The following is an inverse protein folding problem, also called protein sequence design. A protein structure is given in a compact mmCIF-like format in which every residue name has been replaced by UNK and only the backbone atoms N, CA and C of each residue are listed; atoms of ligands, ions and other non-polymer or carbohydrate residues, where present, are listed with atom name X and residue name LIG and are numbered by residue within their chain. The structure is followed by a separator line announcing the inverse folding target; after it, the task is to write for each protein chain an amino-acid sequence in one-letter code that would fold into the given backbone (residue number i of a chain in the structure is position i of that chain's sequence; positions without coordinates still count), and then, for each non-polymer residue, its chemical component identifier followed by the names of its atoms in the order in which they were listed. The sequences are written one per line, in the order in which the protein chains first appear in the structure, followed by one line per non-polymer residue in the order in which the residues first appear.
data_IF_193386628345
#
_entry.id   IF_193386628345
#
_cell.length_a   1.000
_cell.length_b   1.000
_cell.length_c   1.000
_cell.angle_alpha   90.00
_cell.angle_beta   90.00
_cell.angle_gamma   90.00
#
_symmetry.space_group_name_H-M   'P 1'
#
loop_
_entity.id
_entity.type
_entity.pdbx_description
1 polymer ?
#
# COMPACT_ATOMS: atom_id res chain seq x y z
N UNK A 1 5.44 -18.60 -34.01
CA UNK A 1 5.04 -18.36 -32.96
C UNK A 1 5.58 -16.70 -32.03
N UNK A 2 7.25 -16.40 -32.83
CA UNK A 2 7.13 -15.17 -32.22
C UNK A 2 6.14 -13.56 -32.48
N UNK A 3 5.88 -14.12 -34.14
CA UNK A 3 5.26 -13.30 -34.03
C UNK A 3 3.16 -13.20 -33.56
N UNK A 4 2.88 -14.54 -33.46
CA UNK A 4 1.67 -14.58 -32.33
C UNK A 4 1.72 -14.30 -31.31
N UNK A 5 3.24 -14.36 -30.11
CA UNK A 5 3.26 -13.94 -29.45
C UNK A 5 3.45 -12.42 -29.25
N UNK A 6 4.21 -11.66 -29.85
CA UNK A 6 3.95 -9.87 -30.52
C UNK A 6 2.32 -9.55 -30.62
N UNK A 7 1.44 -10.15 -31.20
CA UNK A 7 0.35 -9.95 -31.42
C UNK A 7 -0.34 -10.25 -30.21
N UNK A 8 -0.22 -11.17 -29.43
CA UNK A 8 -0.96 -11.09 -28.38
C UNK A 8 -0.87 -10.19 -27.08
N UNK A 9 0.58 -10.00 -27.46
CA UNK A 9 1.47 -8.80 -26.46
C UNK A 9 0.60 -7.38 -26.50
N UNK A 10 0.76 -7.33 -28.02
CA UNK A 10 -0.03 -5.74 -28.80
C UNK A 10 -1.63 -6.05 -28.27
N UNK A 11 -2.02 -7.04 -28.52
CA UNK A 11 -3.59 -6.46 -28.55
C UNK A 11 -4.22 -7.11 -27.24
N UNK A 12 -3.56 -7.41 -26.17
CA UNK A 12 -3.81 -7.63 -24.69
C UNK A 12 -4.79 -6.52 -24.34
N UNK A 13 -4.08 -5.24 -24.03
CA UNK A 13 -4.66 -4.53 -23.46
C UNK A 13 -6.10 -3.59 -24.01
N UNK A 14 -6.03 -4.10 -25.52
CA UNK A 14 -7.35 -3.74 -25.96
C UNK A 14 -9.00 -4.66 -25.82
N UNK A 15 -8.52 -5.79 -25.81
CA UNK A 15 -9.55 -6.85 -25.55
C UNK A 15 -10.05 -6.45 -23.74
N UNK A 16 -11.32 -7.17 -24.09
CA UNK A 16 -11.87 -7.48 -22.56
C UNK A 16 -11.32 -8.56 -22.02
N UNK A 17 -11.22 -8.76 -20.91
CA UNK A 17 -11.05 -10.04 -19.86
C UNK A 17 -11.23 -11.32 -20.53
N UNK A 18 -12.55 -11.68 -20.75
CA UNK A 18 -12.60 -13.43 -21.43
C UNK A 18 -11.90 -12.87 -22.72
N UNK A 19 -12.13 -12.10 -23.48
CA UNK A 19 -11.13 -12.25 -25.09
C UNK A 19 -9.45 -12.29 -24.55
N UNK A 20 -8.94 -11.76 -23.65
CA UNK A 20 -7.60 -12.05 -23.26
C UNK A 20 -6.92 -13.26 -22.84
N UNK A 21 -7.87 -13.99 -22.00
CA UNK A 21 -7.81 -15.08 -21.41
C UNK A 21 -7.80 -15.97 -22.71
N UNK A 22 -8.86 -15.84 -23.69
CA UNK A 22 -9.19 -16.95 -25.20
C UNK A 22 -7.74 -16.81 -25.67
N UNK A 23 -7.37 -15.68 -25.61
CA UNK A 23 -5.72 -15.00 -26.78
C UNK A 23 -4.48 -16.32 -26.03
N UNK A 24 -4.56 -15.86 -24.91
CA UNK A 24 -3.18 -16.35 -24.33
C UNK A 24 -3.32 -17.91 -24.05
N UNK A 25 -4.37 -17.90 -23.85
CA UNK A 25 -4.86 -19.67 -23.86
C UNK A 25 -4.72 -20.52 -25.71
N UNK A 26 -5.16 -19.55 -26.26
CA UNK A 26 -4.76 -20.19 -27.79
C UNK A 26 -2.87 -20.34 -27.96
N UNK A 27 -2.50 -19.01 -27.89
CA UNK A 27 -1.35 -19.15 -27.73
C UNK A 27 -0.44 -19.95 -27.09
N UNK A 28 -0.67 -20.52 -25.88
CA UNK A 28 -0.22 -21.56 -24.87
C UNK A 28 -0.25 -22.79 -25.71
N UNK A 29 -1.80 -22.99 -25.95
CA UNK A 29 -2.19 -24.14 -27.23
C UNK A 29 -1.47 -24.47 -28.36
N UNK A 30 -1.30 -23.52 -29.22
CA UNK A 30 -0.47 -23.32 -30.37
C UNK A 30 1.63 -23.78 -29.71
N UNK A 31 1.55 -23.48 -28.92
CA UNK A 31 3.16 -23.50 -28.34
C UNK A 31 3.18 -25.23 -27.92
N UNK A 32 2.02 -25.83 -27.13
CA UNK A 32 2.07 -26.99 -26.65
C UNK A 32 2.13 -27.23 -28.01
N UNK A 33 1.20 -27.37 -29.32
CA UNK A 33 1.62 -27.93 -30.54
C UNK A 33 2.60 -28.15 -31.28
N UNK A 34 2.95 -27.22 -31.18
CA UNK A 34 4.95 -26.81 -32.15
C UNK A 34 5.72 -27.86 -31.39
N UNK A 35 5.55 -27.77 -29.97
CA UNK A 35 6.31 -28.92 -29.40
C UNK A 35 6.24 -30.16 -29.54
N UNK A 36 5.27 -30.96 -29.48
CA UNK A 36 4.60 -32.30 -29.65
C UNK A 36 4.82 -32.78 -31.53
N UNK A 37 4.12 -31.42 -32.43
CA UNK A 37 4.40 -31.57 -33.79
C UNK A 37 5.90 -31.16 -34.60
N UNK A 38 6.37 -30.24 -33.87
CA UNK A 38 7.98 -30.20 -34.73
C UNK A 38 9.76 -30.85 -33.73
N UNK A 39 9.93 -31.52 -35.17
CA UNK A 39 11.06 -31.99 -33.40
C UNK A 39 12.36 -30.94 -33.23
N UNK A 40 12.04 -29.51 -32.98
CA UNK A 40 12.71 -28.60 -32.94
C UNK A 40 12.54 -28.48 -31.26
N UNK A 41 14.42 -28.10 -30.96
CA UNK A 41 14.49 -27.91 -29.48
C UNK A 41 13.57 -27.15 -28.87
N UNK A 42 13.12 -27.79 -27.71
CA UNK A 42 12.13 -26.94 -26.61
C UNK A 42 12.52 -25.52 -26.44
N UNK A 43 13.50 -25.34 -26.55
CA UNK A 43 14.40 -24.14 -25.94
C UNK A 43 14.26 -23.25 -27.10
N UNK A 44 14.20 -23.29 -28.33
CA UNK A 44 14.03 -22.56 -29.59
C UNK A 44 12.40 -22.18 -29.66
N UNK A 45 11.70 -22.54 -28.89
CA UNK A 45 10.52 -22.20 -28.65
C UNK A 45 10.18 -21.32 -27.61
N UNK A 46 10.89 -21.27 -26.65
CA UNK A 46 10.71 -20.62 -25.43
C UNK A 46 11.39 -19.06 -26.16
N UNK A 47 12.72 -19.05 -26.66
CA UNK A 47 13.30 -18.17 -27.21
C UNK A 47 12.48 -17.15 -28.20
N UNK A 48 11.86 -17.46 -28.88
CA UNK A 48 10.68 -17.57 -30.08
C UNK A 48 9.37 -16.51 -29.73
N UNK A 49 8.74 -17.32 -28.41
CA UNK A 49 7.59 -16.77 -27.56
C UNK A 49 8.50 -15.65 -26.49
N UNK A 50 9.56 -15.82 -25.97
CA UNK A 50 10.40 -14.42 -25.30
C UNK A 50 10.55 -13.05 -26.14
N UNK A 51 11.00 -13.31 -27.32
CA UNK A 51 11.07 -12.07 -28.35
C UNK A 51 9.81 -11.50 -28.70
N UNK A 52 9.01 -12.51 -29.17
CA UNK A 52 7.98 -11.79 -29.20
C UNK A 52 7.30 -11.01 -28.48
N UNK A 53 7.60 -11.23 -27.11
CA UNK A 53 6.68 -10.67 -25.92
C UNK A 53 7.57 -9.37 -26.13
N UNK A 54 9.23 -9.85 -25.86
CA UNK A 54 9.77 -8.09 -26.07
C UNK A 54 9.12 -7.11 -27.17
N UNK A 55 8.97 -8.19 -28.65
CA UNK A 55 9.03 -6.67 -29.75
C UNK A 55 7.70 -6.23 -29.25
N UNK A 56 6.94 -7.29 -28.70
CA UNK A 56 5.09 -6.26 -28.69
C UNK A 56 5.41 -5.33 -27.36
N UNK A 57 6.05 -5.55 -26.40
CA UNK A 57 6.19 -4.63 -25.19
C UNK A 57 6.80 -3.56 -25.80
N UNK A 58 7.99 -3.46 -26.91
CA UNK A 58 8.34 -2.13 -27.37
C UNK A 58 7.58 -0.99 -27.84
N UNK A 59 6.68 -2.13 -28.85
CA UNK A 59 5.37 -1.57 -29.91
C UNK A 59 4.52 -0.83 -28.87
N UNK A 60 3.93 -1.09 -27.67
CA UNK A 60 3.36 -0.72 -26.58
C UNK A 60 4.05 0.53 -25.69
N UNK A 61 5.50 0.39 -26.00
CA UNK A 61 6.24 1.67 -25.10
C UNK A 61 6.15 2.67 -25.82
N UNK A 62 6.38 2.58 -27.36
CA UNK A 62 6.40 3.24 -28.68
C UNK A 62 5.12 4.01 -28.58
N UNK A 63 4.20 3.08 -29.50
CA UNK A 63 3.10 3.84 -29.60
C UNK A 63 2.04 4.10 -28.41
N UNK A 64 2.07 3.71 -27.00
CA UNK A 64 1.15 3.46 -26.33
C UNK A 64 0.51 2.11 -25.83
N UNK A 65 -0.13 2.40 -24.80
CA UNK A 65 -1.48 1.50 -24.43
C UNK A 65 -2.70 2.37 -24.24
N UNK A 66 -4.03 1.88 -24.77
CA UNK A 66 -5.22 2.69 -24.92
C UNK A 66 -5.12 2.96 -23.01
N UNK A 67 -5.08 4.13 -22.44
CA UNK A 67 -5.85 4.21 -21.10
C UNK A 67 -7.40 3.85 -21.41
N UNK A 68 -7.82 3.02 -20.32
CA UNK A 68 -9.11 3.19 -20.60
C UNK A 68 -10.23 4.23 -19.82
N UNK A 69 -10.07 5.00 -20.82
CA UNK A 69 -11.19 6.37 -19.82
C UNK A 69 -12.20 6.16 -20.17
N UNK A 70 -13.06 4.54 -19.83
CA UNK A 70 -14.07 4.08 -19.24
C UNK A 70 -14.03 3.97 -17.60
N UNK A 71 -13.33 4.01 -17.27
CA UNK A 71 -13.34 4.00 -15.50
C UNK A 71 -14.13 5.14 -14.78
N UNK A 72 -14.65 5.79 -14.96
CA UNK A 72 -15.19 6.95 -14.41
C UNK A 72 -16.70 6.69 -14.91
N UNK A 73 -17.34 6.31 -15.71
CA UNK A 73 -18.52 5.88 -15.86
C UNK A 73 -18.94 4.55 -15.36
N UNK A 74 -17.82 3.67 -15.27
CA UNK A 74 -18.49 2.45 -15.04
C UNK A 74 -18.36 2.44 -13.79
N UNK A 75 -17.13 3.49 -12.99
CA UNK A 75 -16.98 3.87 -11.32
C UNK A 75 -18.37 4.65 -11.10
N UNK A 76 -19.23 5.42 -11.91
CA UNK A 76 -20.18 6.13 -11.34
C UNK A 76 -21.17 5.35 -11.21
N UNK A 77 -21.52 4.59 -12.10
CA UNK A 77 -22.54 3.01 -12.63
C UNK A 77 -22.18 2.26 -11.09
N UNK A 78 -21.45 1.65 -10.50
CA UNK A 78 -21.23 1.11 -9.37
C UNK A 78 -21.27 1.42 -8.18
N UNK A 79 -20.81 2.78 -8.33
CA UNK A 79 -21.33 3.79 -6.27
C UNK A 79 -22.91 3.85 -6.65
N UNK A 80 -23.49 3.95 -7.91
CA UNK A 80 -24.86 4.34 -7.70
C UNK A 80 -25.60 2.61 -7.68
N UNK A 81 -25.10 1.66 -8.09
CA UNK A 81 -25.73 0.82 -7.47
C UNK A 81 -25.65 0.01 -5.87
N UNK A 82 -24.27 0.90 -5.50
CA UNK A 82 -24.02 0.60 -3.94
C UNK A 82 -25.18 1.44 -3.06
N UNK A 83 -26.12 2.17 -3.98
CA UNK A 83 -26.91 3.83 -3.12
C UNK A 83 -26.25 5.02 -3.15
N UNK A 84 -25.24 4.59 -3.29
CA UNK A 84 -24.32 6.75 -3.32
C UNK A 84 -24.56 7.34 -4.39
N UNK A 85 -25.11 8.22 -4.56
CA UNK A 85 -25.31 9.86 -5.61
C UNK A 85 -24.35 10.19 -6.05
N UNK A 86 -23.12 10.04 -6.37
CA UNK A 86 -21.90 10.96 -6.98
C UNK A 86 -23.02 12.17 -7.54
N UNK A 87 -22.29 13.46 -7.62
CA UNK A 87 -22.36 15.02 -8.08
C UNK A 87 -21.42 15.55 -8.85
N UNK A 88 -20.86 15.05 -8.03
CA UNK A 88 -19.28 15.67 -8.66
C UNK A 88 -18.01 14.25 -8.49
N UNK A 89 -16.97 14.52 -9.29
CA UNK A 89 -15.82 13.68 -9.58
C UNK A 89 -14.40 14.57 -9.60
N UNK A 90 -13.51 14.48 -8.75
CA UNK A 90 -12.03 14.80 -9.01
C UNK A 90 -11.44 13.80 -9.01
N UNK A 91 -10.12 13.82 -10.04
CA UNK A 91 -9.05 12.47 -9.33
C UNK A 91 -8.36 13.51 -8.37
N UNK A 92 -7.74 12.37 -7.63
CA UNK A 92 -6.62 13.02 -6.66
C UNK A 92 -5.56 12.45 -7.40
N UNK A 93 -4.36 13.46 -7.85
CA UNK A 93 -3.02 13.73 -7.32
C UNK A 93 -2.70 13.20 -6.94
N UNK A 94 -1.99 12.11 -6.45
CA UNK A 94 -1.22 11.81 -5.01
C UNK A 94 0.58 10.77 -5.43
N UNK A 95 1.07 10.88 -4.46
CA UNK A 95 2.59 10.14 -4.39
C UNK A 95 1.94 8.69 -4.96
N UNK A 96 0.94 8.37 -4.46
CA UNK A 96 0.91 6.72 -4.67
C UNK A 96 0.46 6.43 -5.92
N UNK A 97 1.04 4.61 -6.52
CA UNK A 97 0.95 3.81 -7.35
C UNK A 97 -1.05 3.99 -8.20
N UNK A 98 -1.58 3.59 -7.15
CA UNK A 98 -3.08 3.24 -6.84
C UNK A 98 -3.98 4.74 -6.86
N UNK A 99 -4.67 4.57 -8.26
CA UNK A 99 -5.83 5.90 -8.45
C UNK A 99 -6.50 6.00 -7.37
N UNK A 100 -6.78 7.38 -6.85
CA UNK A 100 -7.61 7.64 -5.74
C UNK A 100 -8.63 8.60 -6.79
N UNK A 101 -9.81 8.83 -6.16
CA UNK A 101 -11.54 9.56 -7.01
C UNK A 101 -11.51 10.11 -5.84
N UNK A 102 -12.22 11.31 -5.47
CA UNK A 102 -12.71 12.34 -4.83
C UNK A 102 -14.02 12.21 -5.62
N UNK A 103 -15.32 12.14 -4.59
CA UNK A 103 -16.18 12.24 -4.73
C UNK A 103 -17.37 13.11 -4.24
N UNK A 104 -18.02 14.06 -4.13
CA UNK A 104 -19.29 14.86 -3.60
C UNK A 104 -20.90 13.80 -3.98
N UNK A 105 -21.21 13.48 -2.62
CA UNK A 105 -22.18 13.08 -2.46
C UNK A 105 -23.78 14.09 -2.53
N UNK A 106 -24.72 13.89 -3.39
CA UNK A 106 -25.97 14.47 -3.25
C UNK A 106 -26.34 14.72 -1.26
N UNK A 107 -25.99 13.42 -0.85
CA UNK A 107 -26.70 12.48 0.41
C UNK A 107 -25.92 13.63 1.43
N UNK A 108 -26.46 14.28 2.29
CA UNK A 108 -25.95 15.24 3.49
C UNK A 108 -24.83 16.11 3.16
N UNK A 109 -24.24 16.54 2.05
CA UNK A 109 -23.08 17.16 1.24
C UNK A 109 -21.66 16.05 1.82
N UNK A 110 -21.85 15.00 1.86
CA UNK A 110 -20.47 14.11 2.12
C UNK A 110 -19.87 14.08 1.06
N UNK A 111 -18.10 13.93 0.95
CA UNK A 111 -17.07 13.87 0.17
C UNK A 111 -16.73 11.91 0.49
N UNK A 112 -16.46 11.93 -0.15
CA UNK A 112 -16.01 10.29 -0.45
C UNK A 112 -14.71 10.08 -1.16
N UNK A 113 -13.68 9.29 -0.51
CA UNK A 113 -12.67 9.08 -1.29
C UNK A 113 -12.71 7.25 -1.94
N UNK A 114 -12.10 7.40 -3.28
CA UNK A 114 -12.60 5.96 -4.02
C UNK A 114 -11.43 5.60 -4.44
N UNK A 115 -10.74 4.41 -4.14
CA UNK A 115 -9.67 3.71 -3.91
C UNK A 115 -9.68 2.99 -5.18
N UNK A 116 -9.38 2.96 -6.19
CA UNK A 116 -9.16 2.28 -7.79
C UNK A 116 -8.36 1.26 -7.57
N UNK A 117 -8.32 -0.38 -7.81
CA UNK A 117 -7.45 -0.83 -8.55
C UNK A 117 -7.75 -1.75 -9.69
N UNK A 118 -6.84 -1.77 -10.58
CA UNK A 118 -7.20 -2.05 -11.99
C UNK A 118 -6.15 -3.47 -12.32
N UNK A 119 -6.75 -3.94 -12.87
CA UNK A 119 -6.18 -5.72 -13.28
C UNK A 119 -4.48 -5.01 -13.96
N UNK A 120 -4.62 -4.06 -14.17
CA UNK A 120 -3.17 -3.96 -14.97
C UNK A 120 -2.13 -3.45 -13.40
N UNK A 121 -2.31 -2.86 -12.24
CA UNK A 121 -1.96 -3.22 -11.36
C UNK A 121 -0.96 -4.28 -10.64
N UNK A 122 -1.70 -5.69 -10.86
CA UNK A 122 -1.25 -6.87 -10.58
C UNK A 122 -0.03 -7.33 -11.44
N UNK A 123 -0.35 -6.90 -12.92
CA UNK A 123 1.27 -6.84 -13.93
C UNK A 123 2.92 -6.00 -13.39
N UNK A 124 2.34 -4.90 -12.41
CA UNK A 124 3.83 -4.20 -11.83
C UNK A 124 4.00 -4.72 -10.57
N UNK A 125 3.28 -5.24 -9.52
CA UNK A 125 3.17 -6.22 -8.75
C UNK A 125 4.52 -6.95 -8.63
N UNK A 126 4.01 -7.86 -10.15
CA UNK A 126 4.51 -9.23 -10.09
C UNK A 126 6.20 -8.92 -10.61
N UNK A 127 6.20 -7.92 -11.61
CA UNK A 127 7.52 -7.47 -12.07
C UNK A 127 8.24 -7.02 -10.75
N UNK A 128 7.79 -6.02 -10.11
CA UNK A 128 8.41 -5.78 -9.08
C UNK A 128 8.67 -6.58 -7.88
N UNK A 129 8.21 -7.78 -7.24
CA UNK A 129 8.26 -9.00 -6.78
C UNK A 129 9.43 -9.94 -7.63
N UNK A 130 9.39 -10.03 -8.84
CA UNK A 130 10.70 -10.91 -9.30
C UNK A 130 11.76 -9.89 -9.11
N UNK A 131 11.73 -8.78 -9.52
CA UNK A 131 12.76 -7.61 -9.37
C UNK A 131 13.27 -7.64 -7.84
N UNK A 132 12.52 -7.89 -7.27
CA UNK A 132 12.79 -7.80 -5.44
C UNK A 132 13.54 -9.59 -5.03
N UNK A 133 13.26 -10.43 -5.74
CA UNK A 133 13.77 -11.55 -5.24
C UNK A 133 14.95 -11.85 -6.04
N UNK A 134 15.02 -11.29 -7.27
CA UNK A 134 16.77 -11.17 -7.77
C UNK A 134 17.25 -10.29 -7.03
N UNK A 135 16.66 -9.50 -6.41
CA UNK A 135 18.13 -8.75 -5.55
C UNK A 135 18.54 -9.07 -4.07
N UNK A 136 17.99 -10.25 -4.14
CA UNK A 136 18.12 -10.85 -2.52
C UNK A 136 17.92 -9.69 -1.31
N UNK A 137 17.28 -8.69 -1.26
CA UNK A 137 16.89 -7.68 -0.36
C UNK A 137 15.73 -7.27 0.00
N UNK A 138 15.08 -7.80 0.45
CA UNK A 138 13.79 -7.49 1.42
C UNK A 138 13.10 -8.63 2.27
N UNK A 139 13.06 -9.08 3.28
CA UNK A 139 11.93 -9.51 3.87
C UNK A 139 11.14 -9.12 3.93
N UNK A 140 10.72 -8.76 3.07
CA UNK A 140 9.16 -7.53 2.72
C UNK A 140 8.05 -8.62 2.07
N UNK A 141 8.13 -9.94 2.34
CA UNK A 141 7.37 -10.63 1.30
C UNK A 141 5.85 -10.15 1.41
N UNK A 142 5.27 -9.52 0.82
CA UNK A 142 3.68 -9.16 1.09
C UNK A 142 2.91 -10.70 0.68
N UNK A 143 1.60 -10.90 1.25
CA UNK A 143 1.40 -12.09 1.27
C UNK A 143 0.25 -11.79 0.15
N UNK A 144 1.22 -13.55 -0.94
CA UNK A 144 0.11 -12.96 -2.23
C UNK A 144 -1.13 -13.36 -2.33
N UNK A 145 -1.82 -12.03 -1.81
CA UNK A 145 -3.28 -11.78 -2.70
C UNK A 145 -3.62 -12.93 -4.24
N UNK A 146 -3.99 -13.94 -3.73
CA UNK A 146 -4.80 -14.15 -5.38
C UNK A 146 -5.82 -13.49 -6.18
N UNK A 147 -5.96 -12.88 -5.79
CA UNK A 147 -7.13 -11.81 -6.42
C UNK A 147 -7.23 -10.35 -5.67
N UNK A 148 -6.90 -9.07 -7.24
CA UNK A 148 -7.28 -7.74 -6.64
C UNK A 148 -8.68 -7.79 -5.49
N UNK A 149 -9.92 -8.66 -5.90
CA UNK A 149 -11.27 -8.28 -5.02
C UNK A 149 -10.71 -9.16 -2.96
N UNK A 150 -9.74 -10.10 -3.06
CA UNK A 150 -9.10 -10.01 -1.74
C UNK A 150 -8.42 -9.14 -1.42
N UNK A 151 -7.79 -8.46 -1.75
CA UNK A 151 -6.95 -7.43 -1.52
C UNK A 151 -7.71 -6.43 -0.91
N UNK A 152 -8.53 -5.87 -1.65
CA UNK A 152 -9.38 -5.01 -1.45
C UNK A 152 -10.60 -5.18 -0.17
N UNK A 153 -11.12 -6.90 0.14
CA UNK A 153 -11.75 -6.93 0.92
C UNK A 153 -11.15 -6.93 2.08
N UNK A 154 -9.32 -7.53 2.13
CA UNK A 154 -8.44 -7.32 3.48
C UNK A 154 -8.21 -6.18 4.05
N UNK A 155 -7.91 -5.35 3.00
CA UNK A 155 -7.80 -3.37 3.17
C UNK A 155 -9.26 -3.08 3.80
N UNK A 156 -10.17 -3.58 3.70
CA UNK A 156 -11.56 -3.05 4.28
C UNK A 156 -11.59 -3.55 5.49
N UNK A 157 -11.42 -5.16 5.78
CA UNK A 157 -11.79 -6.26 6.84
C UNK A 157 -10.79 -5.13 7.96
N UNK A 158 -9.39 -5.28 7.49
CA UNK A 158 -8.44 -4.47 8.65
C UNK A 158 -8.81 -3.04 8.77
N UNK A 159 -9.49 -2.20 7.98
CA UNK A 159 -10.29 -0.62 8.74
C UNK A 159 -11.06 -1.05 9.49
N UNK A 160 -12.04 -1.97 9.32
CA UNK A 160 -13.16 -2.29 10.05
C UNK A 160 -12.80 -2.77 11.56
N UNK A 161 -11.64 -3.81 11.21
CA UNK A 161 -11.25 -3.89 12.93
C UNK A 161 -10.36 -2.82 13.31
N UNK A 162 -9.74 -2.04 12.92
CA UNK A 162 -8.98 -0.92 13.16
C UNK A 162 -10.16 0.14 14.28
N UNK A 163 -11.46 0.30 13.28
CA UNK A 163 -12.79 1.01 13.70
C UNK A 163 -12.74 0.42 15.57
N UNK A 164 -13.54 -1.09 14.81
CA UNK A 164 -13.93 -1.43 15.89
C UNK A 164 -12.66 -1.65 17.29
N UNK A 165 -11.85 -1.61 17.35
CA UNK A 165 -10.98 -1.31 18.30
C UNK A 165 -10.49 0.03 19.19
N UNK A 166 -11.58 1.47 18.72
CA UNK A 166 -11.22 2.64 19.02
C UNK A 166 -10.67 3.35 17.97
N UNK A 167 -9.97 2.88 16.93
CA UNK A 167 -8.92 3.82 16.33
C UNK A 167 -10.03 4.59 15.32
N UNK A 168 -9.15 5.74 14.82
CA UNK A 168 -10.07 7.01 14.16
C UNK A 168 -9.72 6.71 12.63
N UNK A 169 -10.25 5.82 11.83
CA UNK A 169 -10.07 5.42 10.42
C UNK A 169 -10.97 5.91 9.89
N UNK A 170 -11.31 6.50 8.34
CA UNK A 170 -12.23 6.81 7.19
C UNK A 170 -13.15 5.41 7.50
N UNK A 171 -14.72 5.81 7.60
CA UNK A 171 -15.80 4.86 7.71
C UNK A 171 -15.70 4.43 6.18
N UNK A 172 -15.95 2.90 6.05
CA UNK A 172 -16.31 2.05 4.80
C UNK A 172 -17.83 2.26 4.57
N UNK A 173 -17.78 2.58 3.32
CA UNK A 173 -19.04 3.23 2.57
C UNK A 173 -19.18 1.85 1.94
N UNK A 174 -18.54 1.51 1.19
CA UNK A 174 -19.05 0.31 0.00
C UNK A 174 -17.50 -0.33 -0.67
N UNK A 175 -17.98 -1.60 -0.98
CA UNK A 175 -16.89 -2.02 -2.05
C UNK A 175 -17.95 -2.39 -3.22
N UNK A 176 -16.58 -2.48 -4.77
CA UNK A 176 -17.56 -2.80 -5.84
C UNK A 176 -16.58 -3.37 -6.79
N UNK A 177 -17.24 -3.68 -7.47
CA UNK A 177 -16.21 -3.74 -8.78
C UNK A 177 -17.14 -3.98 -10.14
N UNK A 178 -15.86 -2.45 -11.29
CA UNK A 178 -16.57 -2.60 -12.27
C UNK A 178 -16.97 -3.37 -13.09
N UNK A 179 -17.63 -3.46 -14.37
CA UNK A 179 -17.41 -3.92 -15.35
C UNK A 179 -15.93 -4.80 -16.00
N UNK A 180 -15.51 -3.50 -16.12
CA UNK A 180 -13.85 -3.98 -16.72
C UNK A 180 -13.37 -4.89 -15.62
N UNK A 181 -13.71 -5.51 -14.27
CA UNK A 181 -12.91 -6.13 -13.38
C UNK A 181 -12.24 -4.85 -12.88
N UNK A 182 -11.78 -3.97 -12.81
CA UNK A 182 -11.41 -3.16 -11.37
C UNK A 182 -12.32 -3.30 -10.69
N UNK A 183 -11.49 -3.39 -9.28
CA UNK A 183 -12.52 -3.39 -7.93
C UNK A 183 -11.89 -1.78 -7.16
N UNK A 184 -12.63 -1.74 -6.33
CA UNK A 184 -12.87 -0.27 -5.91
C UNK A 184 -13.37 -0.65 -4.09
N UNK A 185 -12.99 0.38 -3.51
CA UNK A 185 -13.28 0.70 -1.99
C UNK A 185 -13.53 2.23 -1.79
N UNK A 186 -15.07 2.73 -1.63
CA UNK A 186 -15.06 3.78 -1.04
C UNK A 186 -14.90 4.25 0.22
N UNK A 187 -14.78 5.40 0.74
CA UNK A 187 -14.59 5.37 2.17
C UNK A 187 -15.10 7.01 2.24
N UNK A 188 -15.45 7.47 4.05
CA UNK A 188 -15.54 8.71 3.86
C UNK A 188 -14.10 9.37 3.72
N UNK A 189 -14.10 10.81 3.25
CA UNK A 189 -13.07 11.82 3.22
C UNK A 189 -12.70 11.94 4.56
N UNK A 190 -11.69 12.26 5.04
CA UNK A 190 -11.12 12.73 6.45
C UNK A 190 -10.27 13.97 5.97
N UNK A 191 -11.62 15.18 6.63
CA UNK A 191 -11.19 16.31 6.30
C UNK A 191 -9.83 16.87 7.25
N UNK A 192 -8.60 17.02 7.07
CA UNK A 192 -7.36 17.19 7.03
C UNK A 192 -6.42 17.36 6.64
N UNK A 193 -5.04 17.47 6.99
CA UNK A 193 -4.10 17.38 6.61
C UNK A 193 -3.03 16.30 6.89
N UNK A 194 -2.60 15.73 6.30
CA UNK A 194 -1.13 14.68 5.91
C UNK A 194 -0.01 15.05 6.75
N UNK A 195 0.36 14.39 7.66
CA UNK A 195 1.11 14.82 8.74
C UNK A 195 2.79 15.00 7.97
N UNK A 196 2.60 14.04 6.74
CA UNK A 196 4.10 14.73 6.17
C UNK A 196 3.80 15.80 5.53
N UNK A 197 2.95 16.63 5.10
CA UNK A 197 2.42 17.93 4.43
C UNK A 197 2.73 18.98 5.12
N UNK A 198 2.29 19.11 6.87
CA UNK A 198 2.19 20.21 7.76
C UNK A 198 3.48 20.56 8.34
N UNK A 199 3.36 21.56 8.85
CA UNK A 199 4.89 22.13 9.84
C UNK A 199 4.94 20.95 10.87
N UNK A 200 6.36 21.32 11.38
CA UNK A 200 5.96 20.66 12.67
C UNK A 200 5.45 21.46 13.48
N UNK A 201 5.17 22.48 13.56
CA UNK A 201 4.71 23.06 15.04
C UNK A 201 3.01 22.71 14.98
N UNK A 202 2.40 22.16 14.42
CA UNK A 202 1.02 21.79 13.96
C UNK A 202 1.10 20.42 14.93
N UNK A 203 2.20 19.70 15.13
CA UNK A 203 2.69 18.75 15.97
C UNK A 203 2.11 18.65 17.45
N UNK A 204 0.89 18.83 17.92
CA UNK A 204 1.02 19.15 19.10
C UNK A 204 0.62 18.14 20.27
N UNK A 205 1.06 18.53 21.63
CA UNK A 205 0.93 17.37 22.58
C UNK A 205 -0.11 16.30 22.42
N UNK A 206 -1.30 17.20 22.63
CA UNK A 206 -2.26 16.57 21.91
C UNK A 206 -2.82 15.68 21.05
N UNK A 207 -2.17 15.86 20.21
CA UNK A 207 -2.15 15.21 18.83
C UNK A 207 -1.29 14.14 18.83
N UNK A 208 0.01 14.23 19.67
CA UNK A 208 0.43 13.43 20.14
C UNK A 208 -0.04 12.04 20.78
N UNK A 209 -0.27 12.11 22.23
CA UNK A 209 -1.08 11.61 22.45
C UNK A 209 -2.07 10.66 22.01
N UNK A 210 -3.02 11.55 21.22
CA UNK A 210 -4.16 10.91 20.54
C UNK A 210 -3.38 9.96 19.66
N UNK A 211 -2.53 10.28 18.89
CA UNK A 211 -1.77 8.99 18.09
C UNK A 211 -1.33 7.99 18.78
N UNK A 212 -0.44 8.41 19.92
CA UNK A 212 0.18 6.96 20.51
C UNK A 212 -1.19 6.20 20.85
N UNK A 213 -2.43 7.09 21.41
CA UNK A 213 -3.36 5.72 21.91
C UNK A 213 -3.96 4.91 21.13
N UNK A 214 -4.05 5.80 19.77
CA UNK A 214 -4.63 4.82 18.36
C UNK A 214 -3.49 3.45 18.48
N UNK A 215 -2.29 3.61 17.93
CA UNK A 215 -1.09 2.73 17.92
C UNK A 215 -1.11 1.91 19.01
N UNK A 216 -1.50 2.03 20.80
CA UNK A 216 -1.77 1.06 21.61
C UNK A 216 -2.91 0.53 21.32
N UNK A 217 -4.12 1.02 20.42
CA UNK A 217 -5.38 0.31 20.70
C UNK A 217 -5.13 -0.40 19.20
N UNK A 218 -4.46 -0.03 18.00
CA UNK A 218 -3.56 -1.28 16.74
C UNK A 218 -3.32 -2.42 17.80
N UNK A 219 -1.99 -2.33 18.80
CA UNK A 219 -1.33 -3.40 19.29
C UNK A 219 -2.28 -4.26 20.17
N UNK A 220 -2.97 -3.74 20.91
CA UNK A 220 -4.35 -4.25 21.61
C UNK A 220 -5.03 -5.11 21.02
N UNK A 221 -5.52 -4.61 19.95
CA UNK A 221 -6.28 -5.14 18.71
C UNK A 221 -5.41 -5.86 17.89
N UNK A 222 -4.11 -6.20 17.97
CA UNK A 222 -3.15 -7.57 17.26
C UNK A 222 -3.28 -7.06 15.74
N UNK A 223 -3.67 -5.64 15.45
CA UNK A 223 -3.66 -5.09 14.21
C UNK A 223 -1.91 -4.27 14.12
N UNK A 224 -1.33 -4.44 13.19
CA UNK A 224 -0.01 -4.00 12.21
C UNK A 224 -0.59 -3.19 11.07
N UNK A 225 -0.36 -2.12 11.14
CA UNK A 225 -0.45 -1.43 9.76
C UNK A 225 0.38 -1.31 8.93
N UNK A 226 1.87 -2.05 9.30
CA UNK A 226 2.85 -2.04 7.94
C UNK A 226 3.00 -0.75 7.02
N UNK A 227 3.07 0.10 7.19
CA UNK A 227 3.14 1.50 6.70
C UNK A 227 2.80 2.53 7.26
N UNK A 228 3.11 2.98 8.66
CA UNK A 228 3.11 3.64 9.32
C UNK A 228 3.84 5.04 9.58
N UNK A 229 3.72 5.69 8.27
CA UNK A 229 4.29 6.70 7.46
C UNK A 229 3.48 8.32 7.59
N UNK A 230 4.47 8.59 8.15
CA UNK A 230 3.93 10.23 8.24
C UNK A 230 2.78 10.76 7.29
N UNK A 231 2.63 9.75 5.84
CA UNK A 231 2.01 10.14 4.93
C UNK A 231 0.31 9.02 4.59
N UNK A 232 -0.02 8.31 5.92
CA UNK A 232 -0.76 7.96 6.19
C UNK A 232 -1.43 8.25 7.65
N UNK A 233 -0.78 9.43 8.54
CA UNK A 233 -1.42 9.71 9.22
C UNK A 233 -1.64 11.16 9.41
N UNK A 234 -3.20 11.43 9.80
CA UNK A 234 -3.75 12.81 9.23
C UNK A 234 -3.92 13.81 10.33
N UNK A 235 -3.97 15.12 10.76
CA UNK A 235 -4.14 15.77 11.13
C UNK A 235 -5.78 16.51 11.03
N UNK A 236 -6.40 16.23 11.73
CA UNK A 236 -7.66 16.68 11.67
C UNK A 236 -8.36 18.02 11.89
N UNK A 237 -9.35 18.52 11.57
CA UNK A 237 -10.01 19.55 11.97
C UNK A 237 -10.54 19.67 13.12
N UNK A 238 -10.26 18.38 14.10
CA UNK A 238 -10.15 19.42 15.75
C UNK A 238 -8.38 19.18 16.12
N UNK A 239 -7.76 18.94 15.96
CA UNK A 239 -5.90 18.83 15.98
C UNK A 239 -5.56 17.38 16.40
N UNK A 240 -6.49 16.13 16.21
CA UNK A 240 -6.37 14.57 16.47
C UNK A 240 -5.76 13.98 15.50
N UNK A 241 -5.39 12.75 15.61
CA UNK A 241 -4.74 12.60 14.57
C UNK A 241 -6.08 11.49 14.41
N UNK A 242 -5.90 10.86 12.70
CA UNK A 242 -6.35 9.53 11.99
C UNK A 242 -5.18 9.22 11.43
N UNK A 243 -5.66 7.54 11.50
CA UNK A 243 -4.60 6.83 10.52
C UNK A 243 -5.75 6.36 9.29
N UNK A 244 -4.80 6.62 7.72
CA UNK A 244 -5.44 6.20 6.90
C UNK A 244 -3.98 4.85 6.41
N UNK A 245 -5.00 4.23 5.13
CA UNK A 245 -4.55 3.50 4.44
C UNK A 245 -4.08 2.03 4.93
N UNK A 246 -4.56 1.09 5.27
CA UNK A 246 -4.52 -0.48 5.86
C UNK A 246 -4.31 -1.73 4.80
N UNK A 247 -3.64 -0.89 3.47
CA UNK A 247 -3.63 -1.90 2.22
C UNK A 247 -2.61 -2.63 2.78
N UNK A 248 -1.43 -2.52 3.90
CA UNK A 248 -0.79 -3.76 4.03
C UNK A 248 -0.79 -4.41 5.32
N UNK A 249 -1.75 -3.98 6.15
CA UNK A 249 -1.92 -4.17 7.03
C UNK A 249 -2.31 -5.96 7.68
N UNK A 250 -1.38 -6.16 8.54
CA UNK A 250 -1.59 -7.52 9.23
C UNK A 250 -2.48 -7.34 10.56
N UNK A 251 -3.78 -8.87 10.46
CA UNK A 251 -4.59 -8.78 11.71
C UNK A 251 -3.79 -10.38 12.05
N UNK A 252 -3.93 -10.44 13.39
CA UNK A 252 -3.05 -11.41 14.06
C UNK A 252 -1.82 -11.25 14.24
N UNK A 253 -1.41 -9.87 14.06
CA UNK A 253 0.14 -9.51 13.82
C UNK A 253 1.21 -10.28 14.96
N UNK A 254 2.21 -10.38 14.73
CA UNK A 254 3.15 -10.64 15.79
C UNK A 254 3.48 -9.46 16.47
N UNK A 255 4.57 -9.40 17.93
CA UNK A 255 4.58 -8.91 18.46
C UNK A 255 5.95 -7.57 17.74
N UNK A 256 6.58 -8.43 16.94
CA UNK A 256 7.82 -7.92 15.75
C UNK A 256 6.80 -7.13 14.70
N UNK A 257 6.26 -7.29 14.43
CA UNK A 257 5.33 -6.54 13.24
C UNK A 257 4.81 -5.53 13.99
N UNK A 258 4.06 -5.60 15.16
CA UNK A 258 3.67 -4.29 16.03
C UNK A 258 4.77 -3.42 16.39
N UNK A 259 5.83 -4.12 17.16
CA UNK A 259 7.04 -3.19 17.55
C UNK A 259 7.39 -2.58 16.13
N UNK A 260 7.86 -3.23 14.91
CA UNK A 260 8.10 -2.48 13.86
C UNK A 260 7.21 -1.34 13.31
N UNK A 261 5.81 -1.30 13.62
CA UNK A 261 4.95 0.01 13.51
C UNK A 261 5.29 1.27 14.28
N UNK A 262 5.60 0.74 15.22
CA UNK A 262 6.01 1.87 16.74
C UNK A 262 7.63 2.24 16.61
N UNK A 263 8.03 1.47 15.75
CA UNK A 263 9.92 1.90 15.42
C UNK A 263 9.65 3.33 13.95
N UNK A 264 8.65 2.74 13.16
CA UNK A 264 8.69 3.45 11.85
C UNK A 264 8.25 4.70 12.45
N UNK A 265 7.44 5.06 13.00
CA UNK A 265 6.68 6.36 13.52
C UNK A 265 7.47 6.75 14.69
N UNK A 266 8.74 6.06 15.30
CA UNK A 266 9.38 6.68 16.13
C UNK A 266 10.39 7.79 15.45
N UNK A 267 11.10 7.34 14.04
CA UNK A 267 11.54 7.31 13.28
C UNK A 267 11.66 8.72 12.28
N UNK A 268 10.22 8.42 12.26
CA UNK A 268 9.27 9.24 11.05
C UNK A 268 9.13 10.62 11.73
N UNK A 269 8.70 10.76 13.36
CA UNK A 269 8.32 11.38 14.16
C UNK A 269 9.57 12.37 14.46
N UNK A 270 10.74 11.66 15.05
CA UNK A 270 11.92 12.07 15.29
C UNK A 270 12.36 12.93 14.27
N UNK A 271 12.53 12.91 12.59
CA UNK A 271 12.61 13.38 11.90
C UNK A 271 12.30 14.96 11.51
N UNK A 272 10.92 14.80 12.39
CA UNK A 272 9.92 15.93 11.73
C UNK A 272 10.03 17.06 12.92
N UNK A 273 9.68 16.26 14.39
CA UNK A 273 10.04 17.44 15.66
C UNK A 273 10.85 16.76 16.71
N UNK A 274 11.81 15.78 16.25
CA UNK A 274 12.96 16.09 17.15
C UNK A 274 12.81 14.66 17.63
N UNK A 275 13.88 13.98 18.25
CA UNK A 275 14.26 12.54 18.97
C UNK A 275 13.48 13.08 20.41
N UNK A 276 13.71 13.70 21.13
CA UNK A 276 13.28 14.17 22.44
C UNK A 276 11.70 14.34 22.43
N UNK A 277 10.66 14.98 21.90
CA UNK A 277 9.78 15.06 22.71
C UNK A 277 8.65 13.78 21.89
N UNK A 278 9.49 12.90 20.66
CA UNK A 278 8.86 11.99 19.89
C UNK A 278 8.84 10.66 21.05
N UNK A 279 9.81 10.86 21.88
CA UNK A 279 10.56 9.19 22.79
C UNK A 279 9.83 9.68 24.08
N UNK A 280 9.69 11.04 24.55
CA UNK A 280 8.29 11.16 25.83
C UNK A 280 7.43 11.24 25.86
N UNK A 281 6.95 11.44 24.59
CA UNK A 281 5.22 11.31 24.14
C UNK A 281 4.74 9.79 24.06
N UNK A 282 5.59 8.94 23.25
CA UNK A 282 6.02 7.91 23.20
C UNK A 282 5.81 6.81 24.21
N UNK A 283 6.82 7.26 25.51
CA UNK A 283 6.94 6.47 26.55
C UNK A 283 5.57 6.63 27.83
N UNK A 284 5.27 8.21 27.38
CA UNK A 284 4.06 8.60 27.96
C UNK A 284 2.99 8.29 28.08
N UNK A 285 2.68 7.30 26.66
CA UNK A 285 1.51 6.66 26.49
C UNK A 285 1.37 5.37 26.31
N UNK A 286 2.68 4.62 25.67
CA UNK A 286 2.79 3.39 25.28
C UNK A 286 3.63 2.35 26.68
N UNK A 287 4.02 3.53 27.31
CA UNK A 287 5.05 2.47 28.41
C UNK A 287 5.90 2.20 27.66
N UNK A 288 7.40 2.48 28.87
CA UNK A 288 8.74 1.80 28.99
C UNK A 288 9.15 0.75 27.82
N UNK A 289 8.35 -0.57 28.72
CA UNK A 289 8.46 -1.51 27.97
C UNK A 289 7.83 -1.88 26.05
N UNK A 290 7.00 -1.43 26.12
CA UNK A 290 6.50 -1.32 24.41
C UNK A 290 7.60 -0.27 23.56
N UNK A 291 8.09 0.65 24.47
CA UNK A 291 8.97 1.63 23.76
C UNK A 291 10.50 0.79 23.87
N UNK A 292 11.13 0.17 24.55
CA UNK A 292 11.86 -0.34 24.78
C UNK A 292 12.03 -1.75 23.47
N UNK A 293 11.36 -2.27 23.39
CA UNK A 293 10.70 -3.45 22.26
C UNK A 293 11.31 -2.84 20.95
N UNK A 294 11.23 -1.59 21.13
CA UNK A 294 11.25 -1.15 19.23
C UNK A 294 12.78 -1.33 18.91
N UNK A 295 13.76 -1.24 20.50
CA UNK A 295 15.41 -1.20 19.64
C UNK A 295 15.82 -2.08 18.93
N UNK A 296 15.22 -3.56 18.34
CA UNK A 296 16.12 -4.27 17.49
C UNK A 296 14.95 -4.00 16.17
N UNK A 297 14.08 -3.03 15.85
CA UNK A 297 13.60 -2.54 14.84
C UNK A 297 14.36 -1.25 14.28
N UNK A 298 14.76 -1.03 15.72
CA UNK A 298 15.86 0.61 14.94
C UNK A 298 16.94 0.86 14.53
N UNK A 299 16.86 -0.19 13.44
CA UNK A 299 18.01 0.02 12.17
C UNK A 299 17.85 -0.14 10.80
N UNK A 300 18.66 0.54 10.03
CA UNK A 300 17.93 0.39 8.61
C UNK A 300 17.91 -0.43 8.08
N UNK A 301 18.04 -1.90 8.20
CA UNK A 301 17.48 -3.17 7.75
C UNK A 301 15.95 -3.40 8.00
N UNK A 302 16.18 -2.97 8.95
CA UNK A 302 14.61 -3.47 10.08
C UNK A 302 13.24 -2.54 9.23
N UNK A 303 13.93 -1.25 8.64
CA UNK A 303 12.99 -0.04 7.94
C UNK A 303 12.55 -0.33 6.85
N UNK A 304 11.42 0.40 6.56
CA UNK A 304 10.66 0.67 5.49
C UNK A 304 11.49 1.48 4.24
N UNK A 305 12.08 0.99 3.25
CA UNK A 305 12.35 2.18 2.11
C UNK A 305 11.82 3.76 2.40
N UNK A 306 11.33 4.27 2.81
CA UNK A 306 10.45 5.55 2.60
C UNK A 306 11.40 6.23 4.07
N UNK A 307 11.23 4.96 5.17
CA UNK A 307 11.79 5.54 6.22
C UNK A 307 13.19 5.53 6.63
N UNK A 308 13.43 4.33 5.63
CA UNK A 308 15.43 4.51 5.94
C UNK A 308 15.92 5.38 4.55
N UNK A 309 15.13 6.18 3.86
CA UNK A 309 15.68 7.14 3.52
C UNK A 309 15.48 8.11 3.94
N UNK A 310 14.33 8.45 4.80
CA UNK A 310 13.91 10.05 5.82
C UNK A 310 15.56 9.51 6.87
N UNK A 311 15.95 8.32 7.65
CA UNK A 311 16.75 8.50 8.50
C UNK A 311 18.04 8.71 8.06
N UNK A 312 18.25 8.49 6.58
CA UNK A 312 19.57 8.58 5.90
C UNK A 312 19.71 10.64 5.59
N UNK A 313 18.91 10.93 5.60
CA UNK A 313 19.42 12.38 5.41
C UNK A 313 18.91 13.41 6.43
N UNK A 314 19.05 12.68 7.83
CA UNK A 314 18.86 12.99 9.33
C UNK A 314 20.29 12.13 9.62
N UNK A 315 21.76 12.60 9.16
CA UNK A 315 22.58 11.54 9.90
C UNK A 315 23.03 11.18 11.59
N UNK A 316 22.68 10.39 11.99
CA UNK A 316 23.22 9.76 13.38
C UNK A 316 21.49 9.91 13.85
N UNK A 317 20.41 10.46 13.00
CA UNK A 317 19.03 10.20 13.84
C UNK A 317 18.96 8.47 14.64
N UNK A 318 19.32 7.44 13.95
CA UNK A 318 19.03 6.62 14.46
C UNK A 318 19.78 6.49 16.04
N UNK A 319 20.86 6.71 15.79
CA UNK A 319 21.48 6.38 16.88
C UNK A 319 21.43 7.29 17.85
N UNK A 320 20.97 8.47 18.08
CA UNK A 320 20.41 9.35 18.81
C UNK A 320 18.98 8.95 19.45
N UNK A 321 18.41 8.60 18.16
CA UNK A 321 16.67 7.71 19.06
C UNK A 321 17.20 6.50 19.66
N UNK A 322 17.86 5.34 19.40
CA UNK A 322 18.08 4.79 20.16
C UNK A 322 18.50 4.74 21.60
N UNK A 323 20.04 5.63 21.62
CA UNK A 323 20.19 6.45 22.92
C UNK A 323 19.38 7.00 23.63
N UNK A 324 18.60 7.81 23.00
CA UNK A 324 17.25 8.56 24.10
C UNK A 324 16.10 7.29 23.96
N UNK A 325 15.75 6.43 23.73
CA UNK A 325 14.74 4.92 24.19
C UNK A 325 15.87 4.11 25.02
N UNK A 326 16.86 3.81 24.95
CA UNK A 326 17.49 3.09 25.90
C UNK A 326 17.60 4.62 27.22
N UNK A 327 17.50 4.99 27.25
CA UNK A 327 17.46 6.34 28.19
C UNK A 327 16.49 6.37 29.05
N UNK A 328 15.15 7.07 28.03
CA UNK A 328 14.23 7.22 28.57
C UNK A 328 13.32 5.61 28.98
N UNK A 329 14.19 4.42 28.54
CA UNK A 329 13.25 3.08 29.25
C UNK A 329 14.04 2.63 30.45
N UNK A 330 15.55 3.12 30.57
CA UNK A 330 15.93 2.17 31.12
C UNK A 330 16.51 0.88 30.85
N UNK A 331 16.25 0.44 30.08
CA UNK A 331 16.45 -0.61 28.96
C UNK A 331 18.10 -0.79 29.17
N UNK A 332 19.05 -1.85 29.02
CA UNK A 332 20.25 -2.32 28.76
C UNK A 332 20.10 -2.55 27.35
N UNK A 333 21.85 -2.35 27.26
CA UNK A 333 22.01 -2.69 25.82
C UNK A 333 21.39 -4.55 25.66
N UNK A 334 20.54 -4.41 24.64
CA UNK A 334 19.79 -5.80 24.33
C UNK A 334 21.01 -6.04 22.76
N UNK A 335 20.93 -7.43 23.55
CA UNK A 335 21.64 -8.06 22.26
C UNK A 335 20.89 -7.98 20.77
N UNK A 336 21.15 -7.35 19.37
CA UNK A 336 20.83 -7.47 18.42
C UNK A 336 21.07 -8.75 18.03
N UNK A 337 19.44 -9.08 17.67
CA UNK A 337 19.52 -10.64 16.85
C UNK A 337 20.32 -10.52 15.78
N UNK A 338 21.14 -11.22 15.37
CA UNK A 338 22.12 -11.26 14.05
C UNK A 338 21.34 -12.09 12.42
#
# INVERSE_FOLDING_TARGET
IAASAAFVTVSAPWLSQRWRRATWMTLIMLVLLRIIASGEPPLDIVVAVALGMVVGSVVLLVFGSPQPTSHASELLAALRALGVNPTAMARLDGAGATPRYLFATADEGGELIVKLRTPNDRSSDLLDRLWAAVRLRSSEVERPFSSLKRRVEHEAFATTVASSAGVDVPAIVGLGETESGSVFRASSRVDGVSLADCDAETVTPPFLASLWSQILDLRRARLAHRNLSLTNVMIDGDGLARIIDFDRAEVAASDRDLDRDVAELLVSLSAKIGVAPTVSSAIETLGSDVVAATLPQLQPLALPPEVRTMAKLHKGLLDELSAAVRDGTGADEIELEQ
#
